data_IF_345646042267
#
_entry.id   IF_345646042267
#
_cell.length_a   1.000
_cell.length_b   1.000
_cell.length_c   1.000
_cell.angle_alpha   90.00
_cell.angle_beta   90.00
_cell.angle_gamma   90.00
#
_symmetry.space_group_name_H-M   'P 1'
#
loop_
_entity.id
_entity.type
_entity.pdbx_description
1 polymer ?
#
# COMPACT_ATOMS: atom_id res chain seq x y z
N UNK A 1 6.80 -5.16 -6.17
CA UNK A 1 8.14 -5.02 -6.92
C UNK A 1 8.19 -4.11 -7.28
N UNK A 2 9.70 -3.55 -7.48
CA UNK A 2 10.53 -2.35 -8.35
C UNK A 2 9.59 -1.45 -9.17
N UNK A 3 8.66 -2.08 -10.06
CA UNK A 3 7.65 -1.65 -10.85
C UNK A 3 6.20 -1.18 -10.34
N UNK A 4 6.03 -1.08 -9.02
CA UNK A 4 5.13 -1.45 -8.49
C UNK A 4 3.65 -1.88 -8.59
N UNK A 5 4.57 -2.91 -8.64
CA UNK A 5 3.16 -4.04 -8.93
C UNK A 5 3.42 -4.71 -8.10
N UNK A 6 2.05 -4.85 -7.10
CA UNK A 6 1.62 -5.31 -6.14
C UNK A 6 1.33 -7.42 -6.66
N UNK A 7 2.65 -7.52 -5.64
CA UNK A 7 2.26 -9.29 -6.10
C UNK A 7 1.81 -9.67 -4.76
N UNK A 8 0.93 -10.71 -4.83
CA UNK A 8 0.12 -11.44 -3.53
C UNK A 8 -0.46 -13.20 -4.14
N UNK A 9 -0.76 -13.61 -2.75
CA UNK A 9 -1.56 -15.03 -2.82
C UNK A 9 -2.55 -14.54 -2.21
N UNK A 10 -3.84 -15.47 -2.43
CA UNK A 10 -4.59 -15.97 -1.19
C UNK A 10 -4.54 -17.04 -0.57
N UNK A 11 -4.58 -16.54 0.37
CA UNK A 11 -4.44 -18.09 1.04
C UNK A 11 -5.64 -18.31 2.45
N UNK A 12 -6.05 -19.45 2.52
CA UNK A 12 -7.44 -19.67 3.19
C UNK A 12 -6.96 -19.42 5.23
N UNK A 13 -7.56 -18.61 5.51
CA UNK A 13 -7.55 -18.44 6.63
C UNK A 13 -6.55 -19.73 7.82
N UNK A 14 -7.40 -20.74 7.32
CA UNK A 14 -7.28 -22.10 8.65
C UNK A 14 -5.51 -22.14 8.07
N UNK A 15 -4.87 -21.66 7.20
CA UNK A 15 -3.66 -21.96 6.78
C UNK A 15 -2.43 -20.77 7.20
N UNK A 16 -3.43 -19.94 7.52
CA UNK A 16 -2.23 -18.97 8.20
C UNK A 16 -1.12 -19.23 9.03
N UNK A 17 -1.53 -19.67 9.88
CA UNK A 17 -0.47 -20.56 11.12
C UNK A 17 0.59 -21.00 10.58
N UNK A 18 0.51 -21.95 8.93
CA UNK A 18 1.36 -22.43 8.61
C UNK A 18 2.24 -21.72 7.33
N UNK A 19 1.62 -20.54 7.02
CA UNK A 19 2.01 -19.34 6.78
C UNK A 19 3.06 -18.54 6.98
N UNK A 20 2.44 -18.11 8.00
CA UNK A 20 3.09 -17.72 9.29
C UNK A 20 4.84 -18.23 9.56
N UNK A 21 4.64 -19.66 9.45
CA UNK A 21 5.61 -20.38 9.61
C UNK A 21 6.98 -20.78 8.42
N UNK A 22 6.42 -21.14 7.65
CA UNK A 22 6.82 -21.56 6.24
C UNK A 22 6.92 -20.64 4.89
N UNK A 23 6.14 -19.63 4.96
CA UNK A 23 6.03 -18.29 4.01
C UNK A 23 4.80 -19.30 2.97
N UNK A 24 4.69 -18.33 2.13
CA UNK A 24 3.81 -18.40 0.99
C UNK A 24 5.13 -18.91 -0.06
N UNK A 25 5.00 -19.78 -0.54
CA UNK A 25 5.95 -19.86 -2.18
C UNK A 25 5.52 -19.46 -3.34
N UNK A 26 6.42 -18.59 -4.10
CA UNK A 26 6.11 -18.09 -5.69
C UNK A 26 7.51 -18.18 -5.95
N UNK A 27 7.52 -17.97 -7.05
CA UNK A 27 8.46 -18.06 -8.31
C UNK A 27 9.91 -16.97 -8.58
N UNK A 28 10.46 -16.71 -7.55
CA UNK A 28 11.47 -15.04 -7.38
C UNK A 28 11.36 -14.42 -8.69
N UNK A 29 12.05 -15.28 -9.56
CA UNK A 29 12.05 -14.44 -10.91
C UNK A 29 10.71 -13.97 -11.70
N UNK A 30 9.29 -13.74 -11.01
CA UNK A 30 8.39 -12.86 -11.49
C UNK A 30 8.29 -11.53 -10.85
N UNK A 31 9.40 -11.59 -9.44
CA UNK A 31 9.38 -10.11 -8.90
C UNK A 31 9.93 -8.93 -9.27
N UNK A 32 10.86 -9.13 -10.41
CA UNK A 32 12.10 -7.95 -10.97
C UNK A 32 13.01 -7.62 -10.06
N UNK A 33 12.92 -8.76 -8.97
CA UNK A 33 14.42 -8.33 -8.30
C UNK A 33 15.67 -9.34 -8.70
N UNK A 34 16.43 -8.85 -9.95
CA UNK A 34 17.25 -9.52 -10.40
C UNK A 34 17.30 -10.71 -10.62
N UNK A 35 16.25 -11.68 -10.50
CA UNK A 35 15.91 -13.15 -10.26
C UNK A 35 15.74 -13.64 -11.83
N UNK A 36 16.96 -14.86 -12.04
CA UNK A 36 16.16 -15.65 -13.11
C UNK A 36 15.01 -16.96 -12.83
N UNK A 37 14.75 -17.55 -13.68
CA UNK A 37 14.41 -19.12 -13.67
C UNK A 37 14.98 -20.34 -13.03
N UNK A 38 16.65 -20.01 -13.03
CA UNK A 38 17.42 -21.02 -12.15
C UNK A 38 17.52 -20.87 -10.88
N UNK A 39 17.15 -19.59 -10.39
CA UNK A 39 16.75 -19.10 -8.70
C UNK A 39 15.84 -20.05 -8.40
N UNK A 40 15.94 -20.04 -6.90
CA UNK A 40 14.82 -20.81 -6.00
C UNK A 40 13.96 -20.16 -5.79
N UNK A 41 12.96 -20.65 -5.70
CA UNK A 41 11.41 -19.94 -4.63
C UNK A 41 11.67 -18.89 -3.71
N UNK A 42 11.14 -18.00 -3.91
CA UNK A 42 11.16 -17.15 -2.56
C UNK A 42 10.14 -17.24 -1.48
N UNK A 43 9.72 -16.97 -0.55
CA UNK A 43 8.75 -17.44 0.62
C UNK A 43 8.22 -15.74 1.02
N UNK A 44 6.77 -15.67 1.11
CA UNK A 44 6.08 -14.83 1.97
C UNK A 44 6.02 -14.90 3.03
N UNK A 45 6.77 -14.58 4.09
CA UNK A 45 5.94 -14.26 5.70
C UNK A 45 5.13 -13.76 5.88
N UNK A 46 4.49 -13.55 6.32
CA UNK A 46 3.01 -12.25 6.33
C UNK A 46 3.62 -11.75 7.91
N UNK A 47 3.35 -10.82 8.05
CA UNK A 47 3.63 -9.92 9.24
C UNK A 47 2.63 -9.95 10.26
N UNK A 48 2.28 -9.95 11.23
CA UNK A 48 0.67 -10.02 11.63
C UNK A 48 0.64 -8.62 12.10
N UNK A 49 1.83 -7.87 12.10
CA UNK A 49 1.12 -6.52 13.00
C UNK A 49 0.56 -5.84 12.05
N UNK A 50 0.88 -5.77 10.50
CA UNK A 50 0.72 -5.34 9.72
C UNK A 50 -1.31 -5.69 8.80
N UNK A 51 -1.92 -6.58 9.90
CA UNK A 51 -3.30 -7.11 8.93
C UNK A 51 -4.45 -5.72 9.40
N UNK A 52 -4.87 -5.98 7.98
CA UNK A 52 -6.12 -5.07 7.78
C UNK A 52 -7.15 -5.92 7.47
N UNK A 53 -8.67 -5.88 8.45
CA UNK A 53 -9.22 -6.68 8.06
C UNK A 53 -9.92 -5.49 6.75
N UNK A 54 -10.45 -6.01 5.66
CA UNK A 54 -10.81 -4.79 4.74
C UNK A 54 -12.73 -4.71 5.18
N UNK A 55 -12.54 -3.43 5.04
CA UNK A 55 -13.61 -2.80 5.96
C UNK A 55 -15.15 -2.88 4.78
N UNK A 56 -14.94 -3.01 3.71
CA UNK A 56 -15.60 -3.55 2.40
C UNK A 56 -16.10 -4.47 2.12
N UNK A 57 -15.25 -5.82 2.80
CA UNK A 57 -14.95 -6.89 3.05
C UNK A 57 -14.49 -7.71 4.07
N UNK A 58 -15.52 -8.34 4.98
CA UNK A 58 -14.84 -8.58 6.29
C UNK A 58 -14.35 -10.31 5.97
N UNK A 59 -14.52 -10.71 5.17
CA UNK A 59 -13.84 -11.92 5.00
C UNK A 59 -13.34 -12.22 5.00
N UNK A 60 -11.94 -10.97 4.50
CA UNK A 60 -10.53 -11.11 3.87
C UNK A 60 -9.67 -10.01 4.45
N UNK A 61 -8.99 -10.52 5.20
CA UNK A 61 -7.32 -9.67 5.42
C UNK A 61 -6.26 -9.70 4.93
N UNK A 62 -5.86 -8.65 4.67
CA UNK A 62 -4.71 -8.22 3.89
C UNK A 62 -3.52 -8.33 4.87
N UNK A 63 -2.55 -8.72 4.81
CA UNK A 63 -1.23 -8.67 5.20
C UNK A 63 0.28 -8.26 4.22
N UNK A 64 0.99 -7.62 4.81
CA UNK A 64 2.59 -7.29 4.45
C UNK A 64 3.19 -8.50 4.37
N UNK A 65 4.07 -8.72 3.85
CA UNK A 65 4.88 -9.84 3.84
C UNK A 65 6.40 -9.81 3.75
N UNK A 66 7.57 -10.46 4.12
CA UNK A 66 8.63 -9.87 4.20
C UNK A 66 9.33 -11.56 3.29
N UNK A 67 10.25 -10.82 2.45
CA UNK A 67 10.59 -11.90 1.34
C UNK A 67 11.67 -12.79 1.99
N UNK A 68 11.98 -14.04 1.67
CA UNK A 68 12.66 -15.16 2.06
C UNK A 68 12.99 -16.01 1.07
N UNK A 69 14.77 -16.40 0.86
CA UNK A 69 15.30 -17.31 0.40
C UNK A 69 16.33 -18.42 0.92
N UNK A 70 15.96 -19.35 0.74
CA UNK A 70 17.07 -20.45 1.41
C UNK A 70 17.26 -19.74 2.89
N UNK A 71 15.95 -19.85 3.62
CA UNK A 71 15.87 -19.25 4.97
C UNK A 71 16.37 -17.67 5.46
N UNK A 72 16.63 -16.96 4.82
CA UNK A 72 17.34 -15.85 4.82
C UNK A 72 16.41 -14.85 4.04
N UNK A 73 16.60 -13.57 4.76
CA UNK A 73 15.65 -12.46 4.36
C UNK A 73 16.23 -11.81 2.86
N UNK A 74 15.75 -11.90 2.13
CA UNK A 74 16.16 -11.39 0.44
C UNK A 74 16.08 -9.50 0.96
N UNK A 75 17.50 -9.62 0.62
CA UNK A 75 17.62 -7.96 1.10
C UNK A 75 17.33 -7.03 0.05
N UNK A 76 17.45 -6.97 -1.55
CA UNK A 76 17.05 -6.52 -2.33
C UNK A 76 15.33 -6.21 -1.84
N UNK A 77 14.16 -7.00 -1.45
CA UNK A 77 13.22 -6.77 -0.82
C UNK A 77 12.95 -5.05 -0.56
N UNK A 78 12.31 -4.32 -0.92
CA UNK A 78 12.20 -2.86 -0.60
C UNK A 78 11.75 -3.22 1.35
N UNK A 79 10.63 -4.10 1.51
CA UNK A 79 10.41 -3.82 2.92
C UNK A 79 11.33 -4.56 3.61
N UNK A 80 12.18 -5.47 3.04
CA UNK A 80 13.07 -6.24 4.00
C UNK A 80 14.46 -4.88 4.11
N UNK A 81 14.57 -3.75 3.10
CA UNK A 81 15.44 -2.92 3.38
C UNK A 81 15.19 -2.08 4.10
N UNK A 82 13.26 -1.53 3.77
CA UNK A 82 13.10 -0.68 5.25
C UNK A 82 13.41 -1.07 6.79
N UNK A 83 13.43 -2.37 6.68
CA UNK A 83 13.59 -2.56 7.92
C UNK A 83 14.51 -2.87 8.33
N UNK A 84 15.37 -3.30 7.63
CA UNK A 84 16.94 -2.80 7.69
C UNK A 84 17.66 -1.48 8.28
N UNK A 85 16.94 -0.78 7.83
CA UNK A 85 17.04 0.93 7.88
C UNK A 85 16.97 1.33 9.33
N UNK A 86 15.46 1.17 9.44
CA UNK A 86 15.26 1.58 11.28
C UNK A 86 15.83 0.62 11.86
N UNK A 87 16.62 -0.55 11.61
CA UNK A 87 17.15 -1.05 12.79
C UNK A 87 18.53 -0.47 12.84
N UNK A 88 19.16 0.35 11.98
CA UNK A 88 19.97 1.27 12.11
C UNK A 88 20.33 2.31 12.63
N UNK A 89 18.75 2.62 12.54
CA UNK A 89 18.38 4.00 13.16
C UNK A 89 18.21 3.77 14.78
N UNK A 90 17.92 2.36 15.18
CA UNK A 90 16.87 2.36 16.51
C UNK A 90 18.41 2.12 17.44
N UNK A 91 19.37 1.75 16.61
CA UNK A 91 20.69 1.42 17.34
C UNK A 91 21.72 2.61 17.46
N UNK A 92 20.81 3.24 17.32
CA UNK A 92 21.27 5.11 17.59
C UNK A 92 20.17 5.64 18.55
N UNK A 93 19.76 4.99 19.01
CA UNK A 93 18.49 5.71 19.88
C UNK A 93 17.45 6.69 19.11
N UNK A 94 17.11 6.92 17.97
CA UNK A 94 16.84 7.35 16.85
C UNK A 94 15.39 6.39 16.39
N UNK A 95 14.16 6.99 16.13
CA UNK A 95 12.96 6.71 15.20
C UNK A 95 12.64 7.70 14.37
N UNK A 96 12.89 7.10 13.18
CA UNK A 96 11.87 7.72 12.07
C UNK A 96 10.64 7.58 12.23
N UNK A 97 9.62 8.81 11.95
CA UNK A 97 8.18 8.91 11.47
C UNK A 97 8.10 9.41 9.82
N UNK A 98 6.95 8.61 9.19
CA UNK A 98 7.12 9.46 8.06
C UNK A 98 5.59 9.65 7.41
N UNK A 99 4.87 10.77 7.32
CA UNK A 99 3.18 10.46 6.39
C UNK A 99 3.93 10.35 5.43
N UNK A 100 2.46 10.24 4.18
CA UNK A 100 2.36 10.19 3.31
C UNK A 100 1.20 11.44 2.56
N UNK A 101 1.10 11.85 1.45
CA UNK A 101 0.61 12.53 0.73
C UNK A 101 0.05 11.66 -0.38
N UNK A 102 -1.64 11.37 -0.15
CA UNK A 102 -1.28 10.33 -1.35
C UNK A 102 -2.25 10.46 -2.52
N UNK A 103 -1.58 11.40 -3.91
CA UNK A 103 -2.40 11.23 -4.86
C UNK A 103 -3.07 10.25 -5.91
N UNK A 104 -3.81 10.86 -6.15
CA UNK A 104 -4.53 9.64 -7.11
C UNK A 104 -5.50 10.11 -8.20
N UNK A 105 -5.70 9.59 -9.27
CA UNK A 105 -6.56 10.07 -10.95
C UNK A 105 -7.92 8.66 -10.11
N UNK A 106 -8.95 9.88 -10.32
CA UNK A 106 -10.22 9.40 -11.11
C UNK A 106 -10.38 8.90 -12.64
N UNK A 107 -10.05 7.57 -12.77
CA UNK A 107 -10.02 7.47 -14.63
C UNK A 107 -11.67 6.68 -14.85
N UNK A 108 -12.19 6.67 -16.02
CA UNK A 108 -13.31 6.33 -16.67
C UNK A 108 -12.83 4.75 -16.29
N UNK A 109 -13.93 3.61 -16.37
CA UNK A 109 -13.66 2.65 -16.39
C UNK A 109 -13.08 1.26 -17.59
N UNK A 110 -12.57 2.42 -18.93
CA UNK A 110 -12.05 2.00 -19.97
C UNK A 110 -10.56 2.58 -19.61
N UNK A 111 -10.47 3.22 -18.45
CA UNK A 111 -8.83 3.95 -18.46
C UNK A 111 -8.45 5.24 -19.83
N UNK A 112 -9.54 5.36 -20.72
CA UNK A 112 -9.58 6.44 -22.04
C UNK A 112 -9.52 7.88 -21.23
N UNK A 113 -9.94 8.15 -19.81
CA UNK A 113 -10.11 9.46 -19.60
C UNK A 113 -10.28 9.48 -17.99
N UNK A 114 -10.32 11.00 -17.62
CA UNK A 114 -10.58 10.69 -16.06
C UNK A 114 -12.33 11.29 -16.15
N UNK A 115 -12.45 10.56 -14.91
CA UNK A 115 -13.78 10.04 -15.06
C UNK A 115 -15.08 11.16 -14.56
N UNK A 116 -14.53 12.34 -14.33
CA UNK A 116 -15.15 13.69 -14.26
C UNK A 116 -15.07 14.68 -15.60
N UNK A 117 -15.54 14.68 -16.57
CA UNK A 117 -15.35 15.19 -17.54
C UNK A 117 -16.07 16.48 -17.62
N UNK A 118 -16.20 16.96 -16.61
CA UNK A 118 -16.82 18.23 -16.24
C UNK A 118 -15.52 19.40 -15.36
N UNK A 119 -14.39 18.38 -15.25
CA UNK A 119 -13.65 18.95 -14.42
C UNK A 119 -12.36 19.47 -15.52
N UNK A 120 -12.61 20.14 -15.84
CA UNK A 120 -11.88 21.24 -17.13
C UNK A 120 -11.17 22.57 -16.16
N UNK A 121 -11.09 22.69 -14.87
CA UNK A 121 -10.38 24.00 -14.42
C UNK A 121 -8.77 23.97 -15.54
N UNK A 122 -8.14 25.16 -15.76
CA UNK A 122 -6.85 25.51 -16.20
C UNK A 122 -5.59 25.57 -14.54
N UNK A 123 -6.43 25.43 -13.74
CA UNK A 123 -6.09 25.43 -12.49
C UNK A 123 -6.75 25.14 -11.32
N UNK A 124 -6.74 23.27 -11.46
CA UNK A 124 -7.59 22.99 -10.28
C UNK A 124 -7.44 22.55 -9.15
N UNK A 125 -6.42 23.02 -8.36
CA UNK A 125 -5.98 22.52 -7.26
C UNK A 125 -7.11 23.58 -6.41
N UNK A 126 -7.49 22.56 -5.25
CA UNK A 126 -8.90 23.09 -4.46
C UNK A 126 -10.28 23.45 -4.77
N UNK A 127 -10.31 22.81 -6.43
CA UNK A 127 -11.82 22.87 -6.87
C UNK A 127 -12.31 22.01 -5.83
N UNK A 128 -13.05 23.21 -5.14
CA UNK A 128 -14.78 22.65 -4.49
C UNK A 128 -15.32 22.07 -5.20
N UNK A 129 -15.91 22.64 -6.60
CA UNK A 129 -17.23 22.02 -7.32
C UNK A 129 -16.44 20.38 -7.59
N UNK A 130 -15.55 20.09 -8.16
CA UNK A 130 -14.78 18.51 -8.47
C UNK A 130 -14.65 17.91 -7.41
N UNK A 131 -14.54 18.23 -5.92
CA UNK A 131 -14.47 17.68 -4.73
C UNK A 131 -15.69 17.11 -3.94
N UNK A 132 -16.95 18.02 -4.40
CA UNK A 132 -18.07 18.06 -4.48
C UNK A 132 -18.79 17.08 -5.08
N UNK A 133 -18.71 16.98 -6.81
CA UNK A 133 -18.98 15.98 -7.61
C UNK A 133 -18.72 14.29 -7.21
N UNK A 134 -17.42 14.67 -6.09
CA UNK A 134 -17.01 13.08 -6.27
C UNK A 134 -16.85 12.64 -4.81
N UNK A 135 -17.71 13.59 -4.09
CA UNK A 135 -17.75 13.58 -2.85
C UNK A 135 -18.88 12.10 -1.98
N UNK A 136 -19.14 11.41 -2.78
CA UNK A 136 -19.68 9.87 -2.22
C UNK A 136 -18.69 9.20 -2.44
N UNK A 137 -17.71 9.30 -2.73
CA UNK A 137 -16.16 8.07 -3.57
C UNK A 137 -15.60 8.40 -2.27
N UNK A 138 -15.38 9.89 -2.18
CA UNK A 138 -14.29 10.44 -1.09
C UNK A 138 -14.62 9.80 -0.22
N UNK A 139 -16.05 10.09 0.76
CA UNK A 139 -16.58 10.12 1.98
C UNK A 139 -16.25 8.41 2.23
N UNK A 140 -17.05 7.33 1.11
CA UNK A 140 -16.56 6.01 1.67
C UNK A 140 -15.17 5.53 1.65
N UNK A 141 -14.07 6.05 1.30
CA UNK A 141 -12.49 6.31 1.56
C UNK A 141 -12.46 6.41 2.45
N UNK A 142 -12.95 7.41 3.08
CA UNK A 142 -12.68 8.13 4.52
C UNK A 142 -13.13 7.59 5.43
N UNK A 143 -14.31 6.59 5.44
CA UNK A 143 -15.09 6.24 6.16
C UNK A 143 -14.45 4.92 6.53
N UNK A 144 -14.08 3.94 5.20
CA UNK A 144 -13.03 2.72 5.33
C UNK A 144 -11.55 3.19 5.98
N UNK A 145 -10.74 4.06 6.07
CA UNK A 145 -9.85 4.71 6.49
C UNK A 145 -9.77 4.63 8.17
N UNK A 146 -11.16 5.74 8.28
CA UNK A 146 -11.24 5.88 9.84
C UNK A 146 -11.73 4.32 10.31
N UNK A 147 -12.44 3.58 9.82
CA UNK A 147 -12.64 1.74 10.45
C UNK A 147 -11.61 0.93 10.44
N UNK A 148 -10.12 1.64 9.66
CA UNK A 148 -8.81 1.10 9.96
C UNK A 148 -7.92 1.84 11.21
N UNK A 149 -8.46 2.44 11.55
CA UNK A 149 -7.37 3.48 12.24
C UNK A 149 -6.50 4.56 11.53
N UNK A 150 -6.80 5.14 10.10
CA UNK A 150 -6.10 5.66 9.90
C UNK A 150 -5.78 7.13 10.09
N UNK A 151 -7.20 7.80 10.62
CA UNK A 151 -7.36 8.97 11.19
C UNK A 151 -7.18 9.86 9.57
N UNK A 152 -7.77 10.34 8.82
CA UNK A 152 -8.01 10.55 7.78
C UNK A 152 -8.53 12.18 7.72
N UNK A 153 -7.51 13.16 7.96
CA UNK A 153 -7.54 14.58 8.32
C UNK A 153 -8.28 15.59 7.50
N UNK A 154 -7.38 15.30 5.60
CA UNK A 154 -7.64 16.02 4.60
C UNK A 154 -8.10 15.50 3.15
N UNK A 155 -8.76 15.94 2.38
CA UNK A 155 -9.03 15.50 1.06
C UNK A 155 -9.37 16.96 0.26
N UNK A 156 -8.06 16.67 -1.03
CA UNK A 156 -7.84 17.65 -2.08
C UNK A 156 -8.18 17.56 -3.07
N UNK A 157 -8.79 18.26 -4.10
CA UNK A 157 -8.14 18.31 -5.51
C UNK A 157 -6.65 18.73 -5.64
N UNK A 158 -6.42 17.54 -6.50
CA UNK A 158 -4.96 18.46 -6.88
C UNK A 158 -4.15 18.89 -8.14
N UNK A 159 -2.95 19.11 -8.90
CA UNK A 159 -3.16 20.35 -9.66
C UNK A 159 -3.39 19.87 -11.23
N UNK A 160 -3.80 18.65 -11.05
CA UNK A 160 -4.00 18.07 -12.12
C UNK A 160 -6.08 17.23 -12.50
N UNK A 161 -6.53 18.22 -13.39
CA UNK A 161 -7.88 17.34 -13.88
C UNK A 161 -8.33 16.10 -13.64
N UNK A 162 -8.85 15.60 -12.47
CA UNK A 162 -9.43 14.33 -11.81
C UNK A 162 -8.33 13.81 -11.34
N UNK A 163 -7.46 14.73 -10.62
CA UNK A 163 -6.25 14.28 -9.16
C UNK A 163 -6.82 14.46 -8.35
N UNK A 164 -6.48 14.02 -7.53
CA UNK A 164 -6.70 14.10 -5.34
C UNK A 164 -6.31 13.68 -4.84
N UNK A 165 -6.00 14.40 -3.32
CA UNK A 165 -5.06 13.40 -2.54
C UNK A 165 -6.15 13.72 -1.57
N UNK A 166 -5.29 12.11 -0.50
CA UNK A 166 -5.61 11.56 0.82
C UNK A 166 -4.46 11.68 1.63
N UNK A 167 -4.92 12.34 2.73
CA UNK A 167 -3.74 12.74 3.93
C UNK A 167 -4.82 12.18 5.38
N UNK A 168 -3.81 10.98 5.41
CA UNK A 168 -3.78 10.30 7.02
C UNK A 168 -2.46 10.66 8.33
N UNK A 169 -2.76 10.43 9.29
CA UNK A 169 -1.58 10.85 10.21
C UNK A 169 -0.30 10.16 10.02
N UNK A 170 0.54 10.64 10.04
CA UNK A 170 1.93 9.85 10.09
C UNK A 170 1.80 9.46 11.43
N UNK A 171 2.68 7.85 10.68
CA UNK A 171 2.97 6.71 12.05
C UNK A 171 4.63 6.42 11.85
N UNK A 172 5.21 5.31 12.44
CA UNK A 172 6.66 4.42 11.91
C UNK A 172 6.51 4.24 10.47
N UNK A 173 7.87 4.27 9.84
CA UNK A 173 8.13 4.30 8.76
C UNK A 173 7.34 3.06 7.88
N UNK A 174 7.84 1.76 8.58
CA UNK A 174 7.42 0.76 8.07
C UNK A 174 5.91 0.77 8.23
N UNK A 175 4.97 1.15 9.31
CA UNK A 175 3.26 1.02 9.02
C UNK A 175 2.93 1.86 7.79
N UNK A 176 3.52 3.47 8.11
CA UNK A 176 3.48 4.34 6.90
C UNK A 176 3.37 3.56 5.14
N UNK A 177 4.71 3.03 5.27
CA UNK A 177 4.87 2.35 3.85
C UNK A 177 3.30 0.99 3.98
N UNK A 178 3.81 -0.11 4.64
CA UNK A 178 2.96 -0.61 4.41
C UNK A 178 0.94 0.07 3.78
N UNK A 179 0.81 0.78 5.16
CA UNK A 179 -0.68 1.49 4.64
C UNK A 179 -0.81 2.22 2.83
N UNK A 180 0.74 2.69 2.30
CA UNK A 180 0.53 3.50 1.55
C UNK A 180 0.58 2.78 0.10
N UNK A 181 1.34 1.14 0.40
CA UNK A 181 1.37 0.31 -0.71
C UNK A 181 -0.43 -0.64 -0.49
N UNK A 182 -1.31 -0.46 0.45
CA UNK A 182 -2.69 -0.82 0.60
C UNK A 182 -3.65 0.33 0.15
N UNK A 183 -3.17 1.31 -0.13
CA UNK A 183 -4.18 2.45 -0.35
C UNK A 183 -3.91 2.46 -2.06
#
# INVERSE_FOLDING_TARGET
>A
DFFGVLRSKLVPAQAIADMQKNGAGFAGFATWLDMSPADGDMFALPDPKSLIQLPWNKEIGWLASDLYMYGKPVKASPRVMLKEQINKLNKKDLVMKSGVECEYFLISEDGSKIADTRDTQSKPCYDQSALMRRYDLIKEICDSMITMGWNPYQNDHEDANGQFEMNWDYTDCLTTADRHVFF
#
